data_IF_141357434732
#
_entry.id   IF_141357434732
#
_cell.length_a   1.000
_cell.length_b   1.000
_cell.length_c   1.000
_cell.angle_alpha   90.00
_cell.angle_beta   90.00
_cell.angle_gamma   90.00
#
_symmetry.space_group_name_H-M   'P 1'
#
loop_
_entity.id
_entity.type
_entity.pdbx_description
1 polymer ?
#
# COMPACT_ATOMS: atom_id res chain seq x y z
N UNK A 1 17.68 -29.66 34.34
CA UNK A 1 17.48 -28.32 34.18
C UNK A 1 16.72 -27.93 32.97
N UNK A 2 15.54 -27.02 32.93
CA UNK A 2 14.78 -26.78 32.59
C UNK A 2 15.42 -24.99 32.09
N UNK A 3 14.69 -24.57 30.87
CA UNK A 3 14.63 -22.82 30.66
C UNK A 3 14.24 -22.24 31.61
N UNK A 4 14.26 -21.34 32.14
CA UNK A 4 13.60 -20.28 33.07
C UNK A 4 12.55 -20.04 31.79
N UNK A 5 11.36 -19.31 33.01
CA UNK A 5 10.42 -18.75 31.85
C UNK A 5 10.37 -17.34 31.64
N UNK A 6 11.30 -16.63 31.98
CA UNK A 6 11.76 -15.03 31.42
C UNK A 6 12.83 -15.75 30.06
N UNK A 7 13.48 -16.57 30.13
CA UNK A 7 14.66 -16.72 28.55
C UNK A 7 13.38 -17.19 27.40
N UNK A 8 12.17 -17.93 28.16
CA UNK A 8 11.59 -18.04 26.86
C UNK A 8 10.43 -17.33 26.72
N UNK A 9 10.24 -16.42 27.26
CA UNK A 9 9.30 -15.41 27.03
C UNK A 9 10.21 -13.98 26.20
N UNK A 10 11.42 -14.09 26.57
CA UNK A 10 12.53 -12.97 25.31
C UNK A 10 12.55 -13.72 24.02
N UNK A 11 12.94 -15.36 24.20
CA UNK A 11 13.14 -15.76 22.95
C UNK A 11 11.69 -15.87 21.97
N UNK A 12 10.56 -15.93 22.65
CA UNK A 12 9.20 -16.00 21.83
C UNK A 12 8.90 -14.13 21.32
N UNK A 13 9.75 -13.51 22.17
CA UNK A 13 9.40 -12.11 21.37
C UNK A 13 10.48 -11.82 20.47
N UNK A 14 11.80 -12.10 20.50
CA UNK A 14 12.58 -11.92 19.25
C UNK A 14 11.98 -12.69 18.11
N UNK A 15 11.74 -14.20 18.23
CA UNK A 15 10.86 -14.63 17.26
C UNK A 15 10.26 -13.77 16.39
N UNK A 16 9.09 -12.90 17.49
CA UNK A 16 7.67 -12.26 16.97
C UNK A 16 8.15 -11.03 16.13
N UNK A 17 9.19 -10.71 16.61
CA UNK A 17 9.62 -9.33 15.82
C UNK A 17 10.37 -10.09 14.52
N UNK A 18 10.92 -11.00 14.26
CA UNK A 18 11.65 -11.49 13.12
C UNK A 18 10.99 -11.40 12.16
N UNK A 19 9.36 -12.14 12.69
CA UNK A 19 8.01 -12.49 11.89
C UNK A 19 7.47 -11.60 11.28
N UNK A 20 7.52 -10.44 12.03
CA UNK A 20 7.21 -9.43 11.39
C UNK A 20 7.78 -8.83 10.53
N UNK A 21 9.25 -8.53 10.91
CA UNK A 21 10.20 -7.83 10.05
C UNK A 21 10.07 -8.62 8.39
N UNK A 22 10.00 -10.32 8.55
CA UNK A 22 10.22 -11.07 7.82
C UNK A 22 8.58 -10.53 6.75
N UNK A 23 7.66 -9.86 7.30
CA UNK A 23 6.34 -9.78 6.77
C UNK A 23 6.43 -8.60 5.58
N UNK A 24 6.86 -7.55 6.59
CA UNK A 24 7.83 -6.38 6.22
C UNK A 24 8.42 -6.28 4.99
N UNK A 25 9.00 -6.94 5.07
CA UNK A 25 10.03 -7.37 3.69
C UNK A 25 9.63 -7.61 2.83
N UNK A 26 8.32 -8.82 2.91
CA UNK A 26 7.61 -9.57 1.79
C UNK A 26 6.40 -8.35 1.36
N UNK A 27 6.02 -7.82 2.30
CA UNK A 27 5.06 -6.86 1.72
C UNK A 27 5.76 -5.44 0.72
N UNK A 28 7.43 -4.77 1.46
CA UNK A 28 7.91 -4.14 0.27
C UNK A 28 8.15 -4.40 -1.16
N UNK A 29 8.60 -5.87 -0.90
CA UNK A 29 9.03 -6.57 -2.39
C UNK A 29 7.79 -7.08 -3.08
N UNK A 30 6.41 -7.16 -3.09
CA UNK A 30 5.58 -7.15 -3.39
C UNK A 30 4.96 -5.90 -3.96
N UNK A 31 4.90 -5.10 -2.88
CA UNK A 31 3.73 -4.06 -3.38
C UNK A 31 4.20 -2.59 -2.58
N UNK A 32 5.56 -2.72 -2.73
CA UNK A 32 6.32 -1.34 -2.43
C UNK A 32 6.20 -0.35 -0.96
N UNK A 33 6.90 0.36 -0.85
CA UNK A 33 7.55 1.07 0.33
C UNK A 33 6.36 1.85 1.53
N UNK A 34 4.84 1.66 0.89
CA UNK A 34 3.71 2.65 1.71
C UNK A 34 2.78 1.16 1.84
N UNK A 35 3.11 -0.24 1.77
CA UNK A 35 2.63 -1.07 2.12
C UNK A 35 3.73 -1.32 3.39
N UNK A 36 4.89 -1.31 3.17
CA UNK A 36 6.13 -2.04 4.41
C UNK A 36 5.61 -0.44 5.20
N UNK A 37 5.67 0.24 5.04
CA UNK A 37 5.34 1.46 5.88
C UNK A 37 3.97 1.35 6.75
N UNK A 38 3.14 0.99 6.25
CA UNK A 38 1.89 1.22 6.67
C UNK A 38 1.74 0.01 8.01
N UNK A 39 2.15 -0.97 7.16
CA UNK A 39 2.64 -2.80 7.89
C UNK A 39 3.20 -2.21 9.07
N UNK A 40 4.45 -1.33 9.14
CA UNK A 40 5.28 -1.18 10.54
C UNK A 40 4.39 -0.32 11.44
N UNK A 41 3.77 0.94 10.82
CA UNK A 41 3.49 2.07 11.73
C UNK A 41 1.95 1.71 12.38
N UNK A 42 0.53 1.31 11.40
CA UNK A 42 -0.53 0.80 12.12
C UNK A 42 -0.50 0.17 12.91
N UNK A 43 -1.34 0.62 14.30
CA UNK A 43 -1.73 -0.39 14.97
C UNK A 43 -3.36 -1.49 14.66
N UNK A 44 -2.98 -2.28 13.36
CA UNK A 44 -4.14 -2.70 12.71
C UNK A 44 -4.22 -3.97 13.14
N UNK A 45 -3.96 -4.36 14.71
CA UNK A 45 -3.82 -5.76 15.09
C UNK A 45 -3.34 -7.12 14.27
N UNK A 46 -2.60 -7.00 13.28
CA UNK A 46 -2.45 -7.78 12.19
C UNK A 46 -0.91 -8.33 12.95
N UNK A 47 -0.22 -7.28 14.10
CA UNK A 47 0.77 -8.06 14.89
C UNK A 47 0.75 -8.12 16.45
N UNK A 48 1.46 -9.29 16.65
CA UNK A 48 1.50 -9.82 18.46
C UNK A 48 1.45 -7.58 19.34
N UNK A 49 0.98 -7.81 20.06
CA UNK A 49 0.97 -6.73 21.50
C UNK A 49 2.44 -6.64 21.86
N UNK A 50 3.17 -7.97 22.14
CA UNK A 50 4.98 -7.82 21.83
C UNK A 50 5.49 -6.69 21.11
N UNK A 51 5.68 -7.30 19.68
CA UNK A 51 5.77 -6.63 18.51
C UNK A 51 5.52 -5.32 18.65
N UNK A 52 4.08 -4.95 18.87
CA UNK A 52 3.61 -3.94 18.37
C UNK A 52 4.71 -2.80 19.23
N UNK A 53 4.56 -3.52 20.72
CA UNK A 53 5.54 -2.44 22.50
C UNK A 53 6.96 -2.21 21.46
N UNK A 54 7.77 -3.39 20.60
CA UNK A 54 9.11 -3.25 20.93
C UNK A 54 9.23 -2.40 19.33
N UNK A 55 8.70 -2.32 18.55
CA UNK A 55 8.07 -1.62 17.69
C UNK A 55 8.30 0.05 17.82
N UNK A 56 7.31 0.46 18.81
CA UNK A 56 6.98 1.76 19.13
C UNK A 56 8.10 2.22 20.20
N UNK A 57 8.80 1.22 20.91
CA UNK A 57 10.11 1.51 22.01
C UNK A 57 11.48 1.70 21.27
N UNK A 58 11.40 1.18 19.93
CA UNK A 58 12.93 1.49 19.09
C UNK A 58 12.92 2.54 18.74
N UNK A 59 13.97 3.44 19.24
CA UNK A 59 13.49 4.80 18.51
C UNK A 59 14.41 4.69 17.07
N UNK A 60 15.32 4.61 16.70
CA UNK A 60 15.69 4.00 15.59
C UNK A 60 15.07 3.83 14.24
N UNK A 61 14.23 3.22 14.68
CA UNK A 61 13.42 2.45 13.65
C UNK A 61 11.85 3.29 13.62
N UNK A 62 11.63 4.22 14.79
CA UNK A 62 10.67 5.33 14.64
C UNK A 62 11.44 6.71 13.98
N UNK A 63 12.82 6.79 13.93
CA UNK A 63 12.86 7.55 12.91
C UNK A 63 13.13 7.77 11.94
N UNK A 64 13.19 5.82 11.13
CA UNK A 64 13.89 5.23 10.07
C UNK A 64 11.89 5.68 9.70
N UNK A 65 11.00 5.68 10.04
CA UNK A 65 9.92 5.49 9.89
C UNK A 65 9.33 6.89 9.79
N UNK A 66 9.52 7.92 10.44
CA UNK A 66 9.33 9.70 10.23
C UNK A 66 9.91 9.74 8.86
N UNK A 67 10.96 9.03 8.78
CA UNK A 67 11.82 9.29 7.28
C UNK A 67 11.29 9.12 6.20
N UNK A 68 10.78 8.20 6.42
CA UNK A 68 9.99 6.98 4.91
C UNK A 68 8.60 7.87 4.83
N UNK A 69 8.13 8.48 5.56
CA UNK A 69 6.52 9.16 6.04
C UNK A 69 6.78 10.16 4.95
N UNK A 70 7.30 11.08 5.35
CA UNK A 70 8.10 12.39 5.27
C UNK A 70 8.03 12.27 3.17
N UNK A 71 9.18 11.38 3.03
CA UNK A 71 9.23 10.83 1.37
C UNK A 71 8.48 10.63 0.66
N UNK A 72 7.06 9.55 1.46
CA UNK A 72 6.05 8.66 1.08
C UNK A 72 4.85 9.79 0.40
N UNK A 73 4.81 10.83 1.76
CA UNK A 73 3.28 11.45 1.70
C UNK A 73 3.90 13.19 2.00
N UNK A 74 4.76 13.54 1.04
CA UNK A 74 5.08 15.26 1.09
C UNK A 74 3.98 16.00 1.59
N UNK A 75 4.47 16.89 1.87
CA UNK A 75 3.29 17.89 2.48
C UNK A 75 2.72 18.75 0.89
N UNK A 76 1.30 19.09 0.80
CA UNK A 76 0.64 19.65 -0.39
C UNK A 76 1.70 20.85 -0.24
N UNK A 77 1.91 21.23 -1.50
CA UNK A 77 2.83 22.70 -2.35
C UNK A 77 4.42 22.26 -1.67
N UNK A 78 4.56 21.09 -1.62
CA UNK A 78 5.76 21.06 -1.24
C UNK A 78 6.71 20.96 -2.51
N UNK A 79 8.00 21.22 -3.06
CA UNK A 79 9.05 21.03 -4.21
C UNK A 79 9.08 19.59 -4.80
N UNK A 80 8.86 18.54 -3.92
CA UNK A 80 9.55 17.24 -3.42
C UNK A 80 8.35 15.97 -4.67
N UNK A 81 9.33 15.54 -5.34
CA UNK A 81 8.81 14.88 -6.36
C UNK A 81 8.18 13.46 -5.79
N UNK A 82 7.32 12.88 -6.58
CA UNK A 82 6.76 11.99 -6.34
C UNK A 82 7.63 10.33 -5.42
N UNK A 83 7.69 9.95 -4.86
CA UNK A 83 8.45 9.26 -4.55
C UNK A 83 8.02 7.46 -4.49
N UNK A 84 8.11 6.92 -6.16
CA UNK A 84 7.72 6.14 -6.64
C UNK A 84 8.21 4.78 -5.79
N UNK A 85 7.33 3.94 -4.90
CA UNK A 85 7.17 2.80 -3.81
C UNK A 85 7.28 1.44 -4.52
N UNK A 86 7.41 1.26 -5.80
CA UNK A 86 7.46 0.44 -6.18
C UNK A 86 7.88 0.36 -7.96
N UNK A 87 8.61 -0.52 -8.79
CA UNK A 87 8.98 -0.26 -9.91
C UNK A 87 8.28 -0.82 -11.13
N UNK A 88 7.17 -1.98 -10.59
CA UNK A 88 6.41 -2.39 -10.95
C UNK A 88 5.39 -1.02 -11.06
N UNK A 89 4.94 -0.37 -10.31
CA UNK A 89 4.16 0.65 -10.47
C UNK A 89 3.97 1.62 -11.04
N UNK A 90 5.70 2.26 -11.29
CA UNK A 90 6.20 2.90 -12.42
C UNK A 90 6.14 2.41 -13.59
N UNK A 91 6.01 1.33 -13.78
CA UNK A 91 6.21 0.85 -15.28
C UNK A 91 4.48 1.03 -15.85
N UNK A 92 3.67 0.71 -14.58
CA UNK A 92 1.54 0.51 -14.93
C UNK A 92 1.76 1.71 -15.29
N UNK A 93 1.51 2.63 -14.51
CA UNK A 93 1.52 4.14 -14.78
C UNK A 93 1.85 4.36 -15.85
N UNK A 94 3.22 4.44 -16.70
CA UNK A 94 3.47 4.74 -17.81
C UNK A 94 2.88 4.31 -18.69
N UNK A 95 2.74 2.71 -18.77
CA UNK A 95 2.19 2.13 -19.73
C UNK A 95 0.92 2.38 -19.97
N UNK A 96 0.00 2.75 -19.24
CA UNK A 96 -1.13 2.97 -19.29
C UNK A 96 -1.55 4.53 -19.80
N UNK A 97 -0.52 5.45 -19.12
CA UNK A 97 -0.62 7.15 -19.77
C UNK A 97 -0.53 7.08 -21.37
N UNK A 98 0.96 6.21 -21.41
CA UNK A 98 1.62 5.84 -23.17
C UNK A 98 -0.01 5.72 -23.91
N UNK A 99 -0.53 4.67 -23.18
CA UNK A 99 -1.80 3.69 -24.03
C UNK A 99 -2.94 5.01 -24.45
N UNK A 100 -3.29 5.26 -23.01
CA UNK A 100 -4.81 5.85 -23.25
C UNK A 100 -4.20 7.42 -24.01
N UNK A 101 -2.82 7.82 -23.82
CA UNK A 101 -2.36 8.90 -24.95
C UNK A 101 -2.53 8.64 -26.76
N UNK A 102 -1.71 7.53 -26.93
CA UNK A 102 -2.11 7.07 -27.94
C UNK A 102 -3.50 6.55 -28.65
N UNK A 103 -4.26 6.46 -27.82
CA UNK A 103 -5.53 6.47 -28.19
C UNK A 103 -6.54 7.50 -28.37
N UNK A 104 -5.89 8.54 -27.40
CA UNK A 104 -6.92 9.92 -27.57
C UNK A 104 -6.17 10.57 -28.92
N UNK A 105 -4.82 10.37 -29.28
CA UNK A 105 -4.12 11.09 -30.31
C UNK A 105 -5.13 10.27 -32.03
N UNK A 106 -6.05 9.33 -31.91
CA UNK A 106 -6.28 8.30 -32.83
C UNK A 106 -8.27 8.52 -32.84
N UNK A 107 -8.38 9.29 -31.67
CA UNK A 107 -9.99 9.63 -32.01
C UNK A 107 -10.45 8.27 -30.99
N UNK A 108 -9.83 7.44 -30.49
CA UNK A 108 -10.01 6.52 -29.72
C UNK A 108 -10.82 6.36 -27.91
N UNK A 109 -11.81 5.19 -28.21
CA UNK A 109 -11.93 5.29 -26.34
C UNK A 109 -11.64 4.01 -26.25
N UNK A 110 -10.43 3.67 -25.40
CA UNK A 110 -10.43 2.40 -24.86
C UNK A 110 -10.65 2.37 -23.28
N UNK A 111 -11.03 1.52 -22.99
CA UNK A 111 -11.06 1.00 -21.35
C UNK A 111 -9.69 0.16 -20.89
N UNK A 112 -9.30 -0.06 -19.71
CA UNK A 112 -8.49 -1.11 -19.01
C UNK A 112 -8.80 -1.35 -17.92
N UNK A 113 -8.44 -2.71 -17.34
CA UNK A 113 -8.81 -2.87 -16.17
C UNK A 113 -7.54 -3.42 -15.61
N UNK A 114 -7.18 -2.93 -14.18
CA UNK A 114 -5.96 -3.54 -13.66
C UNK A 114 -6.32 -4.39 -11.97
N UNK A 115 -5.61 -5.11 -12.15
CA UNK A 115 -6.09 -6.34 -10.94
C UNK A 115 -5.12 -5.86 -9.99
N UNK A 116 -5.21 -6.18 -8.80
CA UNK A 116 -4.47 -5.77 -7.52
C UNK A 116 -4.67 -6.78 -6.23
N UNK A 117 -4.02 -7.25 -5.92
CA UNK A 117 -4.43 -7.72 -4.55
C UNK A 117 -4.67 -6.79 -2.89
N UNK A 118 -4.12 -5.83 -2.92
CA UNK A 118 -3.40 -5.03 -2.16
C UNK A 118 -4.11 -3.63 -1.87
N UNK A 119 -5.19 -3.15 -1.15
CA UNK A 119 -5.79 -1.93 -1.44
C UNK A 119 -4.98 -0.69 -0.97
N UNK A 120 -4.03 -0.63 -0.51
CA UNK A 120 -2.87 0.58 -0.35
C UNK A 120 -2.37 0.77 -2.07
N UNK A 121 -2.11 -0.32 -2.68
CA UNK A 121 -1.95 0.09 -3.57
C UNK A 121 -2.64 0.47 -4.93
N UNK A 122 -3.67 -0.35 -4.41
CA UNK A 122 -5.24 0.09 -5.59
C UNK A 122 -5.60 1.21 -5.45
N UNK A 123 -5.53 2.06 -4.50
CA UNK A 123 -5.54 3.47 -4.18
C UNK A 123 -4.82 4.33 -4.57
N UNK A 124 -3.74 3.92 -4.47
CA UNK A 124 -2.22 4.52 -5.27
C UNK A 124 -1.77 4.85 -6.67
N UNK A 125 -2.45 3.63 -7.28
CA UNK A 125 -2.86 3.55 -8.57
C UNK A 125 -3.58 4.38 -9.09
N UNK A 126 -5.05 4.29 -8.52
CA UNK A 126 -6.20 5.31 -8.71
C UNK A 126 -5.89 7.14 -8.35
N UNK A 127 -4.98 7.48 -7.46
CA UNK A 127 -4.72 8.52 -7.36
C UNK A 127 -3.73 9.11 -8.17
N UNK A 128 -3.07 8.25 -8.47
CA UNK A 128 -1.21 8.54 -10.01
C UNK A 128 -2.38 8.65 -11.26
N UNK A 129 -3.29 7.57 -11.68
CA UNK A 129 -3.71 8.08 -12.61
C UNK A 129 -4.84 9.17 -12.29
N UNK A 130 -5.48 9.72 -11.44
CA UNK A 130 -6.37 10.96 -11.38
C UNK A 130 -5.52 11.94 -11.89
N UNK A 131 -4.50 11.89 -11.68
CA UNK A 131 -3.55 13.29 -11.89
C UNK A 131 -3.37 13.44 -13.89
N UNK A 132 -3.73 12.90 -14.51
CA UNK A 132 -3.81 12.35 -16.08
C UNK A 132 -5.27 12.84 -15.81
N UNK A 133 -6.01 13.41 -15.59
CA UNK A 133 -7.28 14.22 -15.91
C UNK A 133 -7.36 15.06 -17.26
N UNK A 134 -8.02 15.80 -18.06
CA UNK A 134 -9.43 14.31 -18.17
C UNK A 134 -8.78 13.61 -19.38
N UNK A 135 -7.99 13.21 -19.64
CA UNK A 135 -7.59 11.67 -20.56
C UNK A 135 -7.58 10.46 -19.43
N UNK A 136 -7.54 10.35 -18.47
CA UNK A 136 -8.03 9.28 -17.86
C UNK A 136 -8.87 9.72 -16.32
N UNK A 137 -10.03 8.47 -16.55
CA UNK A 137 -10.71 7.95 -15.33
C UNK A 137 -10.72 7.13 -14.71
N UNK A 138 -9.79 7.13 -14.11
CA UNK A 138 -9.59 5.49 -13.11
C UNK A 138 -11.02 5.93 -11.35
N UNK A 139 -11.42 4.53 -11.39
CA UNK A 139 -12.09 4.21 -10.46
C UNK A 139 -11.73 2.90 -9.63
N UNK A 140 -11.86 3.32 -8.31
CA UNK A 140 -11.51 1.78 -7.64
C UNK A 140 -12.60 0.92 -7.48
N UNK A 141 -12.67 -0.56 -7.74
CA UNK A 141 -13.58 -1.55 -7.37
C UNK A 141 -13.09 -2.63 -6.19
N UNK A 142 -14.24 -2.67 -5.35
CA UNK A 142 -13.71 -3.34 -4.28
C UNK A 142 -14.70 -4.43 -4.29
N UNK A 143 -14.83 -5.62 -4.31
CA UNK A 143 -15.83 -6.82 -3.70
C UNK A 143 -16.43 -6.37 -2.16
N UNK A 144 -17.64 -7.22 -2.42
CA UNK A 144 -18.25 -7.44 -0.93
C UNK A 144 -17.72 -8.24 -0.18
N UNK A 145 -17.02 -8.56 -0.07
CA UNK A 145 -16.31 -9.98 0.47
C UNK A 145 -16.19 -9.74 2.07
N UNK A 146 -17.13 -10.47 2.91
CA UNK A 146 -16.91 -9.76 4.36
C UNK A 146 -15.55 -10.22 5.02
N UNK A 147 -14.49 -9.92 4.37
CA UNK A 147 -12.99 -10.19 5.17
C UNK A 147 -12.65 -8.99 5.96
N UNK A 148 -11.85 -9.01 6.61
CA UNK A 148 -11.32 -8.24 7.52
C UNK A 148 -11.52 -6.61 7.33
N UNK A 149 -11.27 -6.55 6.01
CA UNK A 149 -11.04 -4.51 5.40
C UNK A 149 -12.73 -4.32 5.04
N UNK A 150 -13.50 -3.57 5.41
CA UNK A 150 -14.72 -3.30 5.06
C UNK A 150 -14.69 -3.15 3.07
N UNK A 151 -15.56 -3.88 2.25
CA UNK A 151 -15.93 -3.98 1.26
C UNK A 151 -16.65 -2.43 0.68
N UNK A 152 -16.72 -2.55 -0.54
CA UNK A 152 -17.33 -1.18 -1.12
C UNK A 152 -18.69 -1.47 -1.22
N UNK A 153 -19.76 -0.25 -0.40
CA UNK A 153 -21.49 -0.54 -0.59
C UNK A 153 -21.89 -1.19 -2.19
N UNK A 154 -22.68 -1.85 -2.30
CA UNK A 154 -23.15 -2.70 -3.48
C UNK A 154 -23.92 -1.10 -4.07
N UNK A 155 -24.50 -0.03 -3.66
CA UNK A 155 -24.95 1.05 -4.84
C UNK A 155 -23.39 1.77 -5.43
N UNK A 156 -22.60 1.62 -4.85
CA UNK A 156 -21.38 2.47 -5.57
C UNK A 156 -20.87 1.31 -6.05
N UNK A 157 -20.97 0.26 -5.85
CA UNK A 157 -19.94 -0.69 -7.12
C UNK A 157 -21.13 -1.06 -8.41
N UNK A 158 -22.61 -0.94 -8.21
CA UNK A 158 -23.22 -0.83 -9.17
C UNK A 158 -22.64 0.59 -10.30
N UNK A 159 -22.40 1.48 -9.52
CA UNK A 159 -22.18 2.65 -10.05
C UNK A 159 -20.89 2.83 -11.34
N UNK A 160 -19.89 2.29 -9.98
CA UNK A 160 -18.68 2.00 -11.05
C UNK A 160 -18.64 0.76 -11.91
N UNK A 161 -19.62 -0.35 -11.91
CA UNK A 161 -19.96 -1.25 -12.81
C UNK A 161 -20.79 -0.71 -14.00
N UNK A 162 -21.65 0.10 -13.85
CA UNK A 162 -21.91 0.87 -15.45
C UNK A 162 -20.86 2.08 -16.49
N UNK A 163 -19.62 2.04 -15.34
CA UNK A 163 -18.70 2.78 -16.06
C UNK A 163 -17.43 1.58 -16.94
N UNK A 164 -17.65 0.62 -16.36
CA UNK A 164 -16.75 -0.62 -16.47
C UNK A 164 -17.40 -1.30 -17.92
#
# INVERSE_FOLDING_TARGET
RGMSASLIGSLVSDFTMCMTFAHALELMQIYGLRAFYRYLSDDSGEKSKSATTRLKNNEDLQRMLKKLHEMLYPKPGSDVPYTWGHPKLKKLVTSLSDHFKAAEAKGEKTKAIVFCNYKIVVNEIVDLLGQCKPQVQAALFVGQSGGREKGMPQAKQLQVGTYL
#
